data_IF_264045419642
#
_entry.id   IF_264045419642
#
_cell.length_a   1.000
_cell.length_b   1.000
_cell.length_c   1.000
_cell.angle_alpha   90.00
_cell.angle_beta   90.00
_cell.angle_gamma   90.00
#
_symmetry.space_group_name_H-M   'P 1'
#
loop_
_entity.id
_entity.type
_entity.pdbx_description
1 polymer ?
#
# COMPACT_ATOMS: atom_id res chain seq x y z
N UNK A 1 -33.61 22.53 -16.33
CA UNK A 1 -33.63 22.10 -14.57
C UNK A 1 -33.80 22.09 -13.64
N UNK A 2 -34.50 21.01 -13.41
CA UNK A 2 -35.57 21.07 -12.08
C UNK A 2 -35.02 21.36 -10.75
N UNK A 3 -35.23 21.47 -10.65
CA UNK A 3 -34.92 21.87 -8.61
C UNK A 3 -35.62 20.69 -7.97
N UNK A 4 -34.40 20.00 -7.15
CA UNK A 4 -34.61 18.33 -6.41
C UNK A 4 -35.02 18.94 -5.43
N UNK A 5 -35.88 18.94 -5.06
CA UNK A 5 -36.74 18.92 -3.39
C UNK A 5 -36.06 18.00 -2.36
N UNK A 6 -35.09 18.33 -1.73
CA UNK A 6 -34.47 17.14 -0.40
C UNK A 6 -34.88 17.14 0.77
N UNK A 7 -35.69 15.71 0.98
CA UNK A 7 -36.12 15.54 2.16
C UNK A 7 -35.31 15.41 2.96
N UNK A 8 -36.13 15.85 4.34
CA UNK A 8 -35.35 16.22 5.84
C UNK A 8 -35.57 15.06 6.33
N UNK A 9 -34.40 14.30 6.67
CA UNK A 9 -34.17 12.98 7.40
C UNK A 9 -33.78 13.43 8.86
N UNK A 10 -34.30 12.22 9.83
CA UNK A 10 -34.41 12.19 10.71
C UNK A 10 -32.97 12.44 11.51
N UNK A 11 -32.08 13.06 12.00
CA UNK A 11 -30.55 13.26 12.81
C UNK A 11 -30.45 11.97 13.14
N UNK A 12 -31.11 11.24 14.43
CA UNK A 12 -31.12 9.83 14.96
C UNK A 12 -30.64 8.68 14.05
N UNK A 13 -31.62 8.17 13.53
CA UNK A 13 -31.91 7.33 12.68
C UNK A 13 -31.85 7.42 10.77
N UNK A 14 -31.57 8.65 10.23
CA UNK A 14 -31.87 8.79 9.06
C UNK A 14 -33.00 8.26 8.51
N UNK A 15 -34.45 8.49 8.93
CA UNK A 15 -35.23 8.12 8.10
C UNK A 15 -36.28 9.27 7.99
N UNK A 16 -36.76 9.21 6.53
CA UNK A 16 -37.39 10.35 5.85
C UNK A 16 -39.26 10.19 6.82
N UNK A 17 -39.58 9.24 7.52
CA UNK A 17 -40.70 9.52 8.06
C UNK A 17 -40.86 10.20 9.08
N UNK A 18 -41.86 11.40 9.19
CA UNK A 18 -41.93 12.42 10.48
C UNK A 18 -43.37 12.80 9.89
N UNK A 19 -44.00 13.51 11.51
CA UNK A 19 -44.95 14.10 11.68
C UNK A 19 -44.74 15.54 12.31
N UNK A 20 -45.33 16.67 11.70
CA UNK A 20 -44.96 17.76 12.43
C UNK A 20 -45.94 18.05 13.34
N UNK A 21 -45.37 18.21 14.36
CA UNK A 21 -45.79 18.82 15.94
C UNK A 21 -46.08 20.08 15.90
N UNK A 22 -45.24 21.47 15.47
CA UNK A 22 -45.50 22.51 15.88
C UNK A 22 -44.56 22.78 14.69
N UNK A 23 -44.34 24.25 14.04
CA UNK A 23 -43.97 24.77 13.17
C UNK A 23 -42.48 24.86 13.29
N UNK A 24 -41.80 24.06 12.27
CA UNK A 24 -40.47 23.46 12.18
C UNK A 24 -39.83 23.01 13.40
N UNK A 25 -40.90 21.63 13.62
CA UNK A 25 -40.83 20.69 14.99
C UNK A 25 -40.91 19.88 14.20
N UNK A 26 -40.87 18.59 14.31
CA UNK A 26 -40.82 16.97 13.64
C UNK A 26 -40.53 16.14 14.37
N UNK A 27 -41.30 15.38 14.55
CA UNK A 27 -41.41 13.94 14.85
C UNK A 27 -40.89 12.92 14.56
N UNK A 28 -40.13 11.81 14.29
CA UNK A 28 -39.77 10.89 13.30
C UNK A 28 -40.82 9.79 13.96
N UNK A 29 -41.29 8.86 13.33
CA UNK A 29 -42.31 7.91 13.17
C UNK A 29 -41.58 6.60 13.24
N UNK A 30 -39.96 6.58 13.22
CA UNK A 30 -39.61 5.03 13.14
C UNK A 30 -38.61 5.53 14.67
N UNK A 31 -38.44 6.17 15.07
CA UNK A 31 -37.25 6.30 16.35
C UNK A 31 -37.74 6.88 17.32
N UNK A 32 -39.04 7.76 17.28
CA UNK A 32 -40.14 8.64 17.96
C UNK A 32 -39.30 9.67 18.67
N UNK A 33 -37.94 10.11 17.81
CA UNK A 33 -37.25 10.99 17.98
C UNK A 33 -37.71 12.43 17.56
N UNK A 34 -38.05 13.94 18.49
CA UNK A 34 -38.44 15.13 18.06
C UNK A 34 -37.18 15.68 18.15
N UNK A 35 -37.26 16.85 16.75
CA UNK A 35 -35.90 16.98 16.56
C UNK A 35 -36.82 18.78 15.79
N UNK A 36 -35.59 19.79 15.81
CA UNK A 36 -36.82 21.15 14.99
C UNK A 36 -35.23 21.64 13.85
N UNK A 37 -35.53 22.70 13.11
CA UNK A 37 -34.66 23.07 12.31
C UNK A 37 -34.81 24.27 13.24
N UNK A 38 -33.51 24.56 13.39
CA UNK A 38 -32.99 25.50 14.18
C UNK A 38 -32.50 26.41 13.14
N UNK A 39 -32.71 27.72 12.83
CA UNK A 39 -32.59 28.49 11.40
C UNK A 39 -31.38 29.94 11.46
N UNK A 40 -31.06 29.44 12.64
CA UNK A 40 -29.79 30.93 12.91
C UNK A 40 -28.54 30.45 12.50
N UNK A 41 -28.40 30.40 10.92
CA UNK A 41 -27.16 30.76 10.68
C UNK A 41 -27.20 31.72 9.13
N UNK A 42 -28.05 32.73 9.25
CA UNK A 42 -27.95 33.82 7.92
C UNK A 42 -28.27 35.23 8.70
N UNK A 43 -27.41 35.87 9.33
CA UNK A 43 -27.33 36.90 9.73
C UNK A 43 -27.62 37.98 8.42
N UNK A 44 -29.32 38.76 9.09
CA UNK A 44 -29.88 39.82 8.51
C UNK A 44 -30.49 40.32 9.98
N UNK A 45 -29.68 41.63 10.13
CA UNK A 45 -30.53 42.70 11.34
C UNK A 45 -31.46 43.50 10.22
N UNK A 46 -32.80 43.60 11.43
CA UNK A 46 -33.63 44.86 10.78
C UNK A 46 -34.59 44.87 12.40
N UNK A 47 -34.59 46.11 12.86
CA UNK A 47 -35.06 47.08 13.85
C UNK A 47 -36.22 47.57 13.75
N UNK A 48 -37.44 46.93 14.20
CA UNK A 48 -38.67 47.76 14.52
C UNK A 48 -39.21 48.12 16.12
N UNK A 49 -39.74 49.10 16.52
CA UNK A 49 -40.29 49.29 18.01
C UNK A 49 -41.54 48.90 17.98
N UNK A 50 -41.97 48.55 18.83
CA UNK A 50 -43.70 48.87 19.39
C UNK A 50 -43.70 48.80 20.63
N UNK A 51 -44.54 49.91 20.77
CA UNK A 51 -45.11 50.44 22.64
C UNK A 51 -46.12 49.32 22.70
N UNK A 52 -46.42 49.35 24.32
CA UNK A 52 -48.23 49.17 25.01
C UNK A 52 -48.65 47.56 24.95
N UNK A 53 -48.96 47.14 26.26
CA UNK A 53 -49.59 48.18 27.76
C UNK A 53 -49.72 46.57 28.14
N UNK A 54 -49.67 46.28 29.87
CA UNK A 54 -49.70 45.72 31.23
C UNK A 54 -51.85 45.39 30.68
N UNK A 55 -52.33 44.36 31.02
CA UNK A 55 -52.27 44.17 32.74
C UNK A 55 -52.33 42.60 33.48
N UNK A 56 -51.63 42.78 34.43
CA UNK A 56 -52.52 42.02 36.33
C UNK A 56 -53.18 40.52 36.19
N UNK A 57 -52.57 39.86 36.92
CA UNK A 57 -53.39 39.09 38.25
C UNK A 57 -52.16 38.15 38.98
N UNK A 58 -51.91 38.10 40.56
CA UNK A 58 -52.03 38.51 41.30
C UNK A 58 -50.79 37.80 42.51
N UNK A 59 -50.81 38.49 43.95
CA UNK A 59 -49.53 38.72 44.32
C UNK A 59 -49.48 37.64 45.83
N UNK A 60 -50.16 37.37 45.70
CA UNK A 60 -50.39 35.75 47.03
C UNK A 60 -49.86 34.56 46.85
N UNK A 61 -49.95 33.94 45.38
CA UNK A 61 -49.11 32.59 45.68
C UNK A 61 -47.71 32.41 44.86
N UNK A 62 -46.99 33.92 44.61
CA UNK A 62 -45.54 33.64 44.31
C UNK A 62 -45.24 34.13 45.10
N UNK A 63 -45.10 33.86 46.39
CA UNK A 63 -44.28 33.79 47.71
C UNK A 63 -43.57 32.44 48.19
N UNK A 64 -44.83 31.59 48.07
CA UNK A 64 -44.54 29.95 48.33
C UNK A 64 -43.81 29.57 47.70
N UNK A 65 -44.48 29.39 46.28
CA UNK A 65 -43.57 28.56 45.38
C UNK A 65 -41.74 29.04 45.27
N UNK A 66 -41.35 30.45 45.83
CA UNK A 66 -40.38 31.08 45.37
C UNK A 66 -39.14 30.53 46.42
N UNK A 67 -40.04 29.85 47.66
CA UNK A 67 -38.95 29.48 48.81
C UNK A 67 -38.82 28.22 48.73
N UNK A 68 -39.82 26.90 48.31
CA UNK A 68 -39.59 25.64 48.08
C UNK A 68 -38.66 25.29 46.86
N UNK A 69 -38.50 26.15 45.65
CA UNK A 69 -37.74 26.18 44.16
C UNK A 69 -36.29 26.81 44.76
N UNK A 70 -36.46 27.71 45.49
CA UNK A 70 -34.99 27.96 46.04
C UNK A 70 -34.27 27.26 46.62
N UNK A 71 -34.57 26.28 47.68
CA UNK A 71 -34.23 25.53 48.52
C UNK A 71 -34.22 24.59 47.50
N UNK A 72 -34.76 24.00 46.87
CA UNK A 72 -34.34 22.29 45.88
C UNK A 72 -32.93 23.09 44.77
N UNK A 73 -33.32 24.01 44.09
CA UNK A 73 -32.21 24.94 43.05
C UNK A 73 -30.44 24.68 44.02
N UNK A 74 -30.81 25.17 45.10
CA UNK A 74 -29.42 25.42 46.24
C UNK A 74 -28.92 23.76 46.77
N UNK A 75 -29.58 22.82 46.89
CA UNK A 75 -29.62 21.80 47.55
C UNK A 75 -28.62 21.29 46.00
N UNK A 76 -29.69 20.81 44.41
CA UNK A 76 -29.34 20.61 43.73
C UNK A 76 -27.90 21.28 43.25
N UNK A 77 -27.68 22.48 43.50
CA UNK A 77 -25.80 22.82 42.77
C UNK A 77 -25.02 22.10 43.98
N UNK A 78 -25.20 22.22 44.95
CA UNK A 78 -24.18 21.56 46.23
C UNK A 78 -23.80 20.33 45.69
N UNK A 79 -24.94 19.33 45.48
CA UNK A 79 -25.09 17.79 45.05
C UNK A 79 -24.18 17.80 43.88
N UNK A 80 -24.97 18.32 42.70
CA UNK A 80 -24.30 18.50 41.49
C UNK A 80 -22.69 19.08 41.03
N UNK A 81 -22.48 20.16 41.96
CA UNK A 81 -21.32 20.80 41.27
C UNK A 81 -20.28 20.88 42.42
N UNK A 82 -20.73 20.87 43.76
CA UNK A 82 -19.52 21.06 45.22
C UNK A 82 -18.97 19.45 45.01
N UNK A 83 -20.01 18.55 45.27
CA UNK A 83 -19.89 17.27 45.78
C UNK A 83 -18.92 16.59 44.46
N UNK A 84 -18.90 16.77 43.23
CA UNK A 84 -18.20 15.60 42.37
C UNK A 84 -16.65 16.81 41.99
N UNK A 85 -16.71 17.81 42.94
CA UNK A 85 -15.49 18.51 42.57
C UNK A 85 -14.46 18.33 43.86
N UNK A 86 -15.07 17.62 44.91
CA UNK A 86 -14.56 17.34 46.48
C UNK A 86 -13.81 15.91 46.32
N UNK A 87 -14.39 15.04 45.58
CA UNK A 87 -14.13 13.64 44.93
C UNK A 87 -13.64 13.42 43.59
N UNK A 88 -13.78 14.65 43.19
CA UNK A 88 -12.61 14.17 41.45
C UNK A 88 -10.93 14.09 41.81
N UNK A 89 -10.94 12.49 42.20
CA UNK A 89 -9.56 12.08 42.49
C UNK A 89 -9.07 12.52 40.83
N UNK A 90 -8.13 13.03 40.28
CA UNK A 90 -7.54 13.33 39.20
C UNK A 90 -7.39 12.36 38.93
N UNK A 91 -7.83 11.63 37.62
CA UNK A 91 -7.69 10.37 36.73
C UNK A 91 -6.29 10.71 36.41
N UNK A 92 -5.26 10.60 36.73
CA UNK A 92 -4.31 10.53 35.90
C UNK A 92 -4.33 9.49 35.12
N UNK A 93 -4.65 9.44 33.93
CA UNK A 93 -4.53 8.75 32.86
C UNK A 93 -2.98 8.41 33.21
N UNK A 94 -1.99 6.91 33.42
CA UNK A 94 -0.94 6.98 32.69
C UNK A 94 -0.80 7.77 31.60
N UNK A 95 0.44 8.40 31.43
CA UNK A 95 1.17 9.05 30.16
C UNK A 95 1.46 8.09 30.02
N UNK A 96 1.20 7.63 28.54
CA UNK A 96 1.82 6.87 27.79
C UNK A 96 3.23 7.45 27.29
N UNK A 97 4.03 7.08 28.31
CA UNK A 97 5.60 7.62 28.26
C UNK A 97 5.49 7.43 26.81
N UNK A 98 5.68 8.83 26.02
CA UNK A 98 5.87 8.70 24.87
C UNK A 98 7.68 8.48 24.49
N UNK A 99 7.71 7.22 24.69
CA UNK A 99 9.60 6.84 24.87
C UNK A 99 9.53 6.95 23.18
N UNK A 100 10.42 8.32 23.19
CA UNK A 100 10.23 8.86 22.01
C UNK A 100 11.51 7.94 20.93
N UNK A 101 11.15 7.37 19.75
CA UNK A 101 11.47 6.32 19.41
C UNK A 101 13.29 7.06 18.95
N UNK A 102 14.09 6.09 19.41
CA UNK A 102 15.60 6.15 19.60
C UNK A 102 16.29 6.91 18.29
N UNK A 103 15.59 6.59 17.18
CA UNK A 103 15.93 7.00 15.48
C UNK A 103 14.32 6.90 14.86
N UNK A 104 14.30 7.55 13.58
CA UNK A 104 13.49 7.36 13.05
C UNK A 104 14.02 7.16 11.30
N UNK A 105 13.30 6.21 10.86
CA UNK A 105 13.66 5.98 8.73
C UNK A 105 13.40 7.43 8.44
N UNK A 106 14.01 7.94 7.51
CA UNK A 106 13.88 9.41 6.89
C UNK A 106 13.80 9.02 5.22
N UNK A 107 14.43 8.54 4.87
CA UNK A 107 14.56 7.68 3.37
C UNK A 107 14.90 6.37 3.07
N UNK A 108 14.18 5.70 2.66
CA UNK A 108 14.53 4.32 3.08
C UNK A 108 13.53 3.70 1.75
N UNK A 109 14.41 2.36 1.72
CA UNK A 109 13.48 1.27 0.61
C UNK A 109 13.23 0.33 2.03
N UNK A 110 12.30 -0.69 1.63
CA UNK A 110 12.02 -1.77 1.92
C UNK A 110 11.49 -2.76 1.70
N UNK A 111 12.36 -3.76 1.52
CA UNK A 111 11.74 -5.56 1.21
C UNK A 111 11.54 -6.00 1.71
N UNK A 112 11.53 -7.81 1.75
CA UNK A 112 10.84 -9.02 2.69
C UNK A 112 11.95 -9.88 1.56
N UNK A 113 12.39 -10.90 2.77
CA UNK A 113 13.00 -11.91 1.86
C UNK A 113 12.60 -13.68 2.49
N UNK A 114 12.77 -14.65 2.49
CA UNK A 114 12.77 -15.29 3.14
C UNK A 114 13.88 -16.34 3.15
N UNK A 115 15.03 -16.67 4.59
CA UNK A 115 16.07 -17.40 4.52
C UNK A 115 15.82 -18.52 4.34
N UNK A 116 16.99 -19.92 4.32
CA UNK A 116 17.04 -20.88 3.87
C UNK A 116 16.16 -21.88 5.07
N UNK A 117 16.03 -21.36 6.45
CA UNK A 117 15.14 -21.73 7.36
C UNK A 117 13.37 -21.65 6.66
N UNK A 118 13.24 -20.64 5.71
CA UNK A 118 11.90 -20.42 5.50
C UNK A 118 11.30 -19.21 6.31
N UNK A 119 12.27 -18.10 7.15
CA UNK A 119 11.92 -17.03 7.79
C UNK A 119 11.80 -16.32 7.49
N UNK A 120 10.66 -15.03 7.41
CA UNK A 120 10.35 -13.76 6.97
C UNK A 120 11.52 -13.07 7.65
N UNK A 121 12.16 -12.62 6.74
CA UNK A 121 13.69 -11.03 7.00
C UNK A 121 12.51 -9.94 6.53
N UNK A 122 12.55 -9.07 6.57
CA UNK A 122 12.44 -7.78 6.35
C UNK A 122 14.04 -6.87 6.58
N UNK A 123 14.46 -6.59 5.39
CA UNK A 123 15.31 -5.83 5.13
C UNK A 123 15.31 -4.47 4.87
N UNK A 124 15.89 -3.30 5.46
CA UNK A 124 15.47 -1.92 5.31
C UNK A 124 17.06 -1.41 4.85
N UNK A 125 17.06 -0.36 3.93
CA UNK A 125 18.36 0.41 3.57
C UNK A 125 17.60 1.95 3.23
N UNK A 126 18.44 2.58 4.13
CA UNK A 126 17.84 4.04 4.27
C UNK A 126 18.34 4.75 5.44
N UNK A 127 18.50 5.80 5.54
CA UNK A 127 18.89 7.13 6.34
C UNK A 127 17.92 6.99 8.06
N UNK A 128 19.09 6.36 8.51
CA UNK A 128 18.02 6.90 10.33
C UNK A 128 18.27 7.66 10.84
N UNK A 129 17.97 8.24 11.37
CA UNK A 129 17.89 10.04 11.80
C UNK A 129 17.58 9.48 13.71
N UNK A 130 18.39 10.01 14.03
CA UNK A 130 18.72 9.88 15.74
C UNK A 130 17.97 11.19 15.92
N UNK A 131 17.46 10.62 17.65
CA UNK A 131 16.65 12.17 17.93
C UNK A 131 17.95 12.79 19.36
N UNK A 132 17.86 13.64 19.70
CA UNK A 132 18.64 14.05 20.61
C UNK A 132 20.38 14.78 20.16
N UNK A 133 20.43 15.88 20.42
CA UNK A 133 21.92 16.09 20.21
C UNK A 133 23.33 15.59 20.59
N UNK A 134 22.62 14.21 21.49
CA UNK A 134 23.66 13.20 21.83
C UNK A 134 24.03 12.12 20.92
N UNK A 135 23.47 11.85 19.92
CA UNK A 135 23.61 10.84 19.03
C UNK A 135 23.65 11.75 17.41
N UNK A 136 23.62 12.88 17.65
CA UNK A 136 23.87 13.10 16.16
C UNK A 136 24.84 12.44 15.23
N UNK A 137 26.09 12.35 15.74
CA UNK A 137 27.23 11.73 15.04
C UNK A 137 26.86 10.31 14.70
N UNK A 138 25.61 9.71 15.24
CA UNK A 138 24.99 7.91 14.77
C UNK A 138 23.82 8.01 13.70
N UNK A 139 23.11 9.52 13.48
CA UNK A 139 22.51 10.01 12.11
C UNK A 139 23.45 9.22 11.08
N UNK A 140 22.99 8.42 9.99
CA UNK A 140 23.58 7.87 8.67
C UNK A 140 22.72 6.89 7.99
N UNK A 141 23.43 6.43 7.45
CA UNK A 141 22.95 5.57 5.90
C UNK A 141 23.13 4.15 7.09
N UNK A 142 22.21 3.70 6.48
CA UNK A 142 22.02 1.97 7.60
C UNK A 142 21.42 0.63 6.53
N UNK A 143 21.46 -0.51 6.66
CA UNK A 143 21.19 -1.60 6.34
C UNK A 143 20.37 -2.08 7.78
N UNK A 144 19.55 -2.92 8.01
CA UNK A 144 19.07 -3.26 8.96
C UNK A 144 17.96 -4.61 9.05
N UNK A 145 18.17 -5.61 9.36
CA UNK A 145 17.17 -6.75 9.08
C UNK A 145 16.85 -6.97 10.29
N UNK A 146 15.07 -7.19 10.17
CA UNK A 146 14.10 -7.63 11.47
C UNK A 146 13.80 -9.03 11.10
N UNK A 147 13.44 -9.73 11.80
CA UNK A 147 12.72 -10.67 11.98
C UNK A 147 11.33 -10.60 11.78
N UNK A 148 10.57 -10.62 10.96
CA UNK A 148 9.50 -10.27 10.61
C UNK A 148 8.24 -10.39 11.62
N UNK A 149 8.11 -11.77 12.24
CA UNK A 149 7.11 -12.64 13.10
C UNK A 149 7.28 -11.77 14.40
N UNK A 150 8.55 -11.70 14.54
CA UNK A 150 9.03 -11.34 16.03
C UNK A 150 9.10 -9.36 16.77
N UNK A 151 9.25 -9.34 15.27
CA UNK A 151 9.67 -7.11 15.30
C UNK A 151 10.56 -7.66 15.94
N UNK A 152 11.64 -8.07 15.86
CA UNK A 152 12.92 -7.81 16.39
C UNK A 152 13.98 -7.55 14.96
N UNK A 153 14.61 -6.28 15.90
CA UNK A 153 15.86 -6.36 15.25
C UNK A 153 17.19 -7.42 15.27
N UNK A 154 17.30 -7.89 14.20
CA UNK A 154 18.26 -9.24 14.15
C UNK A 154 19.80 -8.52 13.93
N UNK A 155 19.91 -7.42 13.00
CA UNK A 155 21.19 -7.18 12.38
C UNK A 155 21.30 -5.45 12.33
N UNK A 156 21.99 -4.73 12.11
CA UNK A 156 22.30 -3.16 11.91
C UNK A 156 23.47 -2.85 11.24
N UNK A 157 23.69 -2.36 10.20
CA UNK A 157 25.60 -2.05 9.99
C UNK A 157 25.36 -0.45 9.77
N UNK A 158 26.02 0.36 9.72
CA UNK A 158 26.36 1.42 8.99
C UNK A 158 26.98 1.11 7.35
N UNK A 159 26.24 1.47 6.71
CA UNK A 159 26.63 1.67 5.19
C UNK A 159 27.24 3.07 4.89
N UNK A 160 27.31 4.30 5.59
CA UNK A 160 27.23 5.71 4.94
C UNK A 160 26.92 6.35 5.74
N UNK A 161 27.13 7.81 5.33
CA UNK A 161 26.80 9.08 5.98
C UNK A 161 25.76 9.48 5.61
N UNK A 162 25.28 10.38 6.40
CA UNK A 162 24.19 10.95 5.68
C UNK A 162 24.49 12.76 5.58
N UNK A 163 23.66 13.56 4.34
CA UNK A 163 23.68 14.56 3.98
C UNK A 163 22.23 15.06 3.80
N UNK A 164 21.74 16.39 4.08
CA UNK A 164 20.80 16.98 3.85
C UNK A 164 20.55 17.54 2.42
N UNK A 165 21.80 17.75 1.93
CA UNK A 165 21.96 18.11 0.39
C UNK A 165 21.69 17.27 -0.32
N UNK A 166 22.02 16.16 -0.10
CA UNK A 166 21.85 15.49 -1.17
C UNK A 166 20.34 14.54 -1.75
N UNK A 167 20.29 14.33 -2.94
CA UNK A 167 18.80 13.48 -2.93
C UNK A 167 19.03 12.11 -2.54
N UNK A 168 18.71 11.43 -1.26
CA UNK A 168 18.95 10.18 -0.59
C UNK A 168 17.84 9.09 -1.53
N UNK A 169 18.60 8.35 -2.40
CA UNK A 169 17.86 7.31 -3.19
C UNK A 169 18.07 6.06 -2.55
N UNK A 170 17.42 5.43 -2.53
CA UNK A 170 17.71 3.53 -1.82
C UNK A 170 16.69 3.02 -2.90
N UNK A 171 17.33 1.85 -2.85
CA UNK A 171 16.38 0.87 -3.45
C UNK A 171 16.61 -0.83 -3.23
N UNK A 172 16.29 -1.42 -3.58
CA UNK A 172 16.19 -2.92 -2.90
C UNK A 172 15.13 -3.62 -4.02
N UNK A 173 15.86 -5.04 -4.28
CA UNK A 173 15.61 -5.48 -5.33
C UNK A 173 16.18 -7.42 -5.23
N UNK A 174 15.17 -8.28 -5.06
CA UNK A 174 15.76 -9.54 -5.19
C UNK A 174 15.71 -10.02 -6.42
N UNK A 175 16.50 -10.35 -7.11
CA UNK A 175 16.70 -11.28 -8.48
C UNK A 175 16.94 -12.88 -7.70
N UNK A 176 16.57 -13.56 -8.73
CA UNK A 176 16.70 -15.22 -8.81
C UNK A 176 17.69 -15.92 -8.02
N UNK A 177 19.43 -15.06 -8.02
CA UNK A 177 20.30 -15.67 -7.62
C UNK A 177 20.65 -14.95 -6.11
N UNK A 178 20.24 -13.57 -6.24
CA UNK A 178 20.93 -12.65 -5.54
C UNK A 178 20.26 -11.71 -5.38
N UNK A 179 20.44 -11.07 -3.77
CA UNK A 179 19.64 -9.74 -3.76
C UNK A 179 20.73 -8.46 -3.18
N UNK A 180 20.30 -7.55 -4.37
CA UNK A 180 20.91 -6.73 -3.84
C UNK A 180 20.37 -5.47 -3.19
N UNK A 181 21.30 -4.31 -3.00
CA UNK A 181 20.47 -2.92 -2.59
C UNK A 181 21.57 -1.78 -3.42
N UNK A 182 20.67 -0.72 -3.73
CA UNK A 182 21.57 0.30 -3.86
C UNK A 182 21.00 2.24 -2.88
N UNK A 183 22.93 2.56 -3.35
CA UNK A 183 21.95 3.73 -1.82
C UNK A 183 22.84 4.88 -3.47
N UNK A 184 21.92 5.80 -3.14
CA UNK A 184 22.13 6.89 -3.87
C UNK A 184 22.22 7.16 -5.13
N UNK A 185 21.81 6.04 -5.72
CA UNK A 185 22.33 5.69 -7.14
C UNK A 185 24.12 5.59 -7.54
N UNK A 186 24.88 5.27 -6.72
CA UNK A 186 26.31 5.36 -6.62
C UNK A 186 26.84 3.90 -6.08
N UNK A 187 26.52 3.21 -4.90
CA UNK A 187 26.85 2.91 -4.51
C UNK A 187 25.55 0.88 -4.55
N UNK A 188 26.46 0.09 -4.77
CA UNK A 188 25.61 -1.37 -4.81
C UNK A 188 26.53 -2.07 -3.71
N UNK A 189 25.13 -2.68 -2.76
CA UNK A 189 25.79 -3.75 -1.88
C UNK A 189 25.03 -5.13 -2.28
N UNK A 190 25.63 -6.01 -2.50
CA UNK A 190 24.86 -7.41 -2.36
C UNK A 190 25.25 -7.78 -0.82
N UNK A 191 23.69 -8.30 -0.57
CA UNK A 191 23.11 -8.81 0.13
C UNK A 191 22.96 -10.55 0.79
N UNK A 192 24.00 -10.76 1.91
CA UNK A 192 24.34 -11.82 2.20
C UNK A 192 23.13 -12.27 3.02
N UNK A 193 21.93 -13.36 2.49
CA UNK A 193 20.41 -13.46 3.29
C UNK A 193 21.05 -14.19 4.61
N UNK A 194 22.09 -15.04 4.63
CA UNK A 194 22.16 -16.07 5.71
C UNK A 194 22.83 -15.17 6.51
N UNK A 195 23.99 -14.61 6.57
CA UNK A 195 25.16 -13.96 7.33
C UNK A 195 24.20 -12.26 8.06
N UNK A 196 23.35 -11.98 7.96
CA UNK A 196 22.72 -10.88 7.45
C UNK A 196 23.45 -9.66 7.35
N UNK A 197 24.39 -9.32 6.18
CA UNK A 197 25.26 -8.60 5.83
C UNK A 197 24.78 -8.15 4.52
N UNK A 198 25.77 -7.00 4.37
CA UNK A 198 25.31 -6.47 2.82
C UNK A 198 26.93 -5.59 3.46
N UNK A 199 27.52 -6.41 1.40
CA UNK A 199 29.12 -6.16 0.86
C UNK A 199 28.70 -5.07 0.17
N UNK A 200 29.72 -4.01 -0.23
CA UNK A 200 29.94 -2.88 -1.05
C UNK A 200 30.39 -4.01 -2.20
N UNK A 201 30.11 -4.01 -3.52
CA UNK A 201 30.09 -4.54 -4.53
C UNK A 201 30.72 -3.63 -5.83
N UNK A 202 30.30 -2.33 -5.21
CA UNK A 202 29.88 -1.35 -6.20
C UNK A 202 31.54 -1.41 -7.18
N UNK A 203 32.80 -1.70 -7.41
CA UNK A 203 33.79 -1.76 -8.23
C UNK A 203 34.07 -3.03 -8.77
N UNK A 204 33.49 -4.33 -7.98
CA UNK A 204 33.94 -5.61 -7.87
C UNK A 204 33.29 -6.45 -8.98
N UNK A 205 31.64 -5.91 -8.87
CA UNK A 205 30.57 -5.93 -9.61
C UNK A 205 30.67 -5.78 -11.15
N UNK A 206 31.60 -4.62 -11.42
CA UNK A 206 31.68 -4.29 -12.51
C UNK A 206 32.88 -4.23 -13.63
N UNK A 207 34.14 -4.75 -12.51
CA UNK A 207 35.60 -4.50 -12.68
C UNK A 207 35.55 -5.50 -13.97
N UNK A 208 34.96 -6.55 -14.68
CA UNK A 208 35.92 -7.16 -15.64
C UNK A 208 34.68 -6.75 -17.20
N UNK A 209 34.31 -5.86 -17.01
CA UNK A 209 33.52 -4.95 -18.21
C UNK A 209 34.34 -4.15 -18.82
N UNK A 210 35.04 -3.93 -19.69
CA UNK A 210 35.98 -2.79 -20.05
C UNK A 210 34.84 -1.95 -20.46
N UNK A 211 33.70 -1.47 -20.65
CA UNK A 211 32.97 -0.56 -21.09
C UNK A 211 32.52 0.67 -19.54
N UNK A 212 32.75 -0.21 -18.64
CA UNK A 212 32.52 0.16 -16.83
C UNK A 212 34.22 0.22 -16.01
N UNK A 213 34.89 -0.03 -16.88
CA UNK A 213 36.63 -0.24 -16.02
C UNK A 213 36.64 0.73 -15.72
N UNK A 214 36.24 2.68 -15.92
CA UNK A 214 36.58 3.81 -15.57
C UNK A 214 35.74 4.16 -14.09
N UNK A 215 35.10 3.21 -13.58
CA UNK A 215 33.97 3.38 -12.89
C UNK A 215 32.65 3.43 -12.88
N UNK A 216 31.61 3.81 -12.08
CA UNK A 216 30.55 4.33 -12.38
C UNK A 216 30.04 5.73 -11.72
N UNK A 217 29.02 6.02 -12.48
CA UNK A 217 28.37 7.50 -11.91
C UNK A 217 27.28 7.17 -11.39
N UNK A 218 26.21 6.20 -12.20
CA UNK A 218 25.39 6.02 -11.46
C UNK A 218 24.97 4.23 -11.55
N UNK A 219 24.31 3.95 -11.09
CA UNK A 219 23.31 2.23 -10.80
C UNK A 219 21.73 2.82 -10.49
N UNK A 220 21.12 1.94 -11.07
CA UNK A 220 19.60 2.04 -11.09
C UNK A 220 19.24 0.43 -10.78
N UNK A 221 18.06 -0.60 -11.04
CA UNK A 221 17.41 -1.36 -11.39
C UNK A 221 16.95 -1.33 -12.42
N UNK A 222 17.15 -1.88 -13.30
CA UNK A 222 16.46 -1.90 -14.91
C UNK A 222 14.79 -2.29 -14.39
N UNK A 223 14.28 -1.65 -15.59
CA UNK A 223 12.37 -2.06 -15.32
C UNK A 223 12.26 -3.37 -15.14
N UNK A 224 11.55 -3.91 -14.75
CA UNK A 224 11.14 -5.76 -15.04
C UNK A 224 10.52 -5.58 -16.25
N UNK A 225 10.41 -5.44 -17.58
CA UNK A 225 10.36 -5.41 -18.55
C UNK A 225 11.94 -5.58 -19.39
N UNK A 226 12.97 -5.38 -18.73
CA UNK A 226 14.24 -5.82 -19.25
C UNK A 226 14.74 -6.91 -18.70
N UNK A 227 13.79 -7.33 -17.48
CA UNK A 227 14.56 -8.52 -16.88
C UNK A 227 15.34 -7.80 -15.85
N UNK A 228 16.22 -9.38 -14.96
CA UNK A 228 16.70 -8.66 -13.78
C UNK A 228 18.20 -8.34 -14.03
N UNK A 229 18.33 -6.93 -14.22
CA UNK A 229 19.59 -6.14 -14.58
C UNK A 229 19.60 -4.86 -13.78
N UNK A 230 20.73 -4.11 -14.01
CA UNK A 230 20.98 -3.09 -13.61
C UNK A 230 20.77 -2.12 -14.97
N UNK A 231 20.62 -0.74 -14.07
CA UNK A 231 20.94 0.36 -15.89
C UNK A 231 22.15 0.86 -14.92
N UNK A 232 23.21 1.07 -15.55
CA UNK A 232 24.50 1.84 -15.36
C UNK A 232 25.15 2.79 -16.11
N UNK A 233 25.05 3.76 -15.68
CA UNK A 233 26.25 4.97 -15.73
C UNK A 233 27.70 4.78 -15.51
N UNK A 234 28.70 4.42 -16.48
CA UNK A 234 30.01 4.99 -16.39
C UNK A 234 30.36 6.28 -15.92
N UNK A 235 31.53 6.70 -15.38
CA UNK A 235 32.19 7.61 -15.23
C UNK A 235 32.58 8.56 -16.61
N UNK A 236 32.58 7.87 -17.71
CA UNK A 236 33.23 8.42 -19.22
C UNK A 236 31.57 8.83 -20.01
N UNK A 237 30.22 8.34 -19.16
CA UNK A 237 28.64 8.67 -19.85
C UNK A 237 28.59 7.31 -20.45
N UNK A 238 29.07 6.47 -20.59
CA UNK A 238 28.72 5.26 -21.75
C UNK A 238 27.29 4.62 -20.51
N UNK A 239 26.10 4.66 -21.28
CA UNK A 239 25.03 3.60 -20.40
C UNK A 239 24.91 2.39 -20.89
N UNK A 240 25.08 0.99 -19.94
CA UNK A 240 24.58 -0.10 -20.76
C UNK A 240 23.71 -0.83 -19.30
N UNK A 241 23.13 -1.87 -20.05
CA UNK A 241 22.07 -2.62 -18.99
C UNK A 241 23.24 -3.61 -18.16
N UNK A 242 23.34 -4.14 -17.52
CA UNK A 242 24.69 -5.35 -16.49
C UNK A 242 23.31 -6.30 -16.09
N UNK A 243 23.51 -7.90 -16.32
CA UNK A 243 22.88 -8.71 -16.31
C UNK A 243 23.84 -9.54 -15.54
N UNK A 244 23.43 -9.60 -14.21
CA UNK A 244 24.71 -9.86 -12.99
C UNK A 244 24.78 -11.55 -13.28
N UNK A 245 23.49 -11.96 -13.49
CA UNK A 245 23.62 -13.69 -13.52
C UNK A 245 24.33 -14.18 -14.92
N UNK A 246 24.02 -13.90 -15.91
CA UNK A 246 24.99 -14.09 -17.01
C UNK A 246 26.49 -13.51 -16.98
N UNK A 247 26.76 -12.55 -16.37
CA UNK A 247 27.90 -11.23 -16.02
C UNK A 247 27.93 -10.86 -17.18
N UNK A 248 26.60 -10.25 -18.05
CA UNK A 248 27.13 -9.60 -19.11
C UNK A 248 26.57 -8.26 -19.52
N UNK A 249 27.21 -7.34 -20.18
CA UNK A 249 26.51 -5.73 -20.38
C UNK A 249 25.62 -5.48 -21.62
N UNK A 250 24.66 -5.18 -22.15
CA UNK A 250 24.14 -4.52 -23.42
C UNK A 250 23.74 -2.83 -23.76
N UNK A 251 23.96 -2.65 -24.40
CA UNK A 251 23.27 -1.13 -25.03
C UNK A 251 22.10 -1.90 -24.64
N UNK A 252 20.75 -0.02 -25.12
CA UNK A 252 19.67 -0.50 -25.17
C UNK A 252 19.34 -0.77 -26.68
N UNK A 253 20.17 -0.87 -27.64
CA UNK A 253 19.94 -1.45 -29.07
C UNK A 253 20.04 -2.90 -29.02
N UNK A 254 21.27 -3.42 -28.11
CA UNK A 254 21.17 -4.86 -28.27
C UNK A 254 20.49 -5.64 -27.36
N UNK A 255 19.97 -5.21 -26.37
CA UNK A 255 18.74 -5.46 -25.57
C UNK A 255 17.38 -5.64 -26.26
N UNK A 256 17.07 -4.77 -26.73
CA UNK A 256 15.96 -4.60 -27.84
C UNK A 256 16.08 -6.06 -28.98
N UNK A 257 17.72 -6.65 -29.65
CA UNK A 257 17.64 -7.41 -30.40
C UNK A 257 17.66 -8.89 -29.98
N UNK A 258 18.34 -8.99 -28.29
CA UNK A 258 17.81 -9.76 -27.44
C UNK A 258 16.47 -10.61 -27.63
N UNK A 259 15.82 -9.27 -27.06
CA UNK A 259 13.88 -9.56 -26.48
C UNK A 259 13.51 -9.89 -28.36
N UNK A 260 13.42 -9.61 -29.47
CA UNK A 260 13.26 -9.79 -30.27
C UNK A 260 13.38 -11.68 -30.88
N UNK A 261 14.79 -12.06 -30.71
CA UNK A 261 15.02 -13.44 -30.52
C UNK A 261 14.07 -13.87 -29.25
N UNK A 262 13.24 -13.46 -28.37
CA UNK A 262 12.48 -14.40 -28.25
C UNK A 262 10.90 -14.60 -28.74
N UNK A 263 10.65 -13.94 -29.92
CA UNK A 263 9.75 -14.29 -30.90
C UNK A 263 9.84 -15.38 -31.28
N UNK A 264 11.31 -15.94 -31.71
CA UNK A 264 11.32 -16.88 -32.54
C UNK A 264 11.29 -18.22 -31.84
N UNK A 265 10.48 -19.76 -31.54
CA UNK A 265 10.89 -20.55 -31.23
C UNK A 265 11.83 -21.30 -31.76
N UNK A 266 12.78 -21.98 -30.98
CA UNK A 266 13.94 -22.10 -30.54
C UNK A 266 13.88 -24.02 -30.54
N UNK A 267 14.69 -25.24 -31.50
CA UNK A 267 14.78 -26.55 -31.07
C UNK A 267 14.91 -26.24 -29.45
N UNK A 268 14.19 -26.95 -28.55
CA UNK A 268 14.81 -27.59 -27.03
C UNK A 268 15.12 -26.16 -26.37
N UNK A 269 13.92 -25.09 -26.51
CA UNK A 269 13.85 -24.12 -25.57
C UNK A 269 13.43 -24.49 -24.51
N UNK A 270 13.97 -24.06 -23.22
CA UNK A 270 13.52 -24.41 -21.76
C UNK A 270 12.26 -23.30 -21.90
N UNK A 271 11.04 -24.00 -21.15
CA UNK A 271 9.67 -22.69 -21.21
C UNK A 271 9.89 -22.79 -19.19
N UNK A 272 9.18 -21.65 -19.14
CA UNK A 272 9.22 -21.26 -17.99
C UNK A 272 7.45 -20.83 -17.80
N UNK A 273 6.71 -20.93 -16.66
CA UNK A 273 5.41 -20.16 -16.54
C UNK A 273 5.22 -19.30 -15.94
N UNK A 274 4.39 -18.26 -16.58
CA UNK A 274 4.12 -16.87 -16.20
C UNK A 274 2.63 -16.69 -15.72
N UNK A 275 2.38 -15.77 -15.27
CA UNK A 275 1.23 -15.20 -14.78
C UNK A 275 0.76 -13.75 -14.90
N UNK A 276 -0.56 -13.23 -15.94
CA UNK A 276 -0.38 -12.03 -16.09
C UNK A 276 -2.17 -11.93 -15.93
N UNK A 277 -2.39 -10.77 -16.18
CA UNK A 277 -3.85 -9.88 -16.27
C UNK A 277 -4.07 -9.43 -17.46
N UNK A 278 -5.01 -9.59 -17.63
CA UNK A 278 -5.30 -8.74 -19.38
C UNK A 278 -5.36 -7.59 -18.61
N UNK A 279 -5.49 -6.54 -19.76
CA UNK A 279 -5.74 -5.07 -19.88
C UNK A 279 -7.07 -4.94 -20.57
N UNK A 280 -7.62 -3.85 -20.14
CA UNK A 280 -8.87 -2.88 -20.58
C UNK A 280 -8.67 -3.01 -22.22
N UNK A 281 -9.31 -3.09 -23.28
CA UNK A 281 -9.19 -2.43 -24.36
C UNK A 281 -9.56 -1.49 -25.03
N UNK A 282 -9.94 -0.94 -26.13
CA UNK A 282 -10.59 0.19 -26.38
C UNK A 282 -11.37 -0.48 -27.78
N UNK A 283 -11.09 -1.55 -28.36
CA UNK A 283 -11.50 -2.36 -29.09
C UNK A 283 -12.56 -3.12 -27.95
N UNK A 284 -12.40 -3.94 -27.30
CA UNK A 284 -13.15 -4.66 -26.66
C UNK A 284 -13.15 -4.18 -25.04
N UNK A 285 -14.07 -2.92 -24.79
CA UNK A 285 -13.81 -2.26 -23.23
C UNK A 285 -14.91 -3.20 -22.12
N UNK A 286 -15.24 -3.91 -22.94
CA UNK A 286 -16.57 -4.64 -21.80
C UNK A 286 -15.91 -5.77 -21.75
N UNK A 287 -15.08 -6.58 -22.41
CA UNK A 287 -13.95 -7.55 -21.87
C UNK A 287 -13.89 -7.35 -20.31
N UNK A 288 -13.87 -8.47 -19.93
CA UNK A 288 -13.48 -8.64 -18.10
C UNK A 288 -12.08 -8.92 -18.70
N UNK A 289 -11.42 -8.64 -17.27
CA UNK A 289 -9.82 -8.55 -17.30
C UNK A 289 -9.77 -10.15 -16.60
N UNK A 290 -8.94 -10.77 -16.98
CA UNK A 290 -8.80 -12.19 -17.00
C UNK A 290 -7.70 -12.31 -16.29
N UNK A 291 -6.98 -13.61 -15.81
CA UNK A 291 -5.82 -13.76 -15.24
C UNK A 291 -5.59 -15.35 -16.09
N UNK A 292 -4.42 -14.84 -17.15
CA UNK A 292 -3.80 -15.71 -17.80
C UNK A 292 -2.06 -16.11 -16.91
N UNK A 293 -2.71 -17.81 -17.15
CA UNK A 293 -1.56 -18.89 -17.47
C UNK A 293 -0.92 -18.93 -19.01
N UNK A 294 0.21 -18.70 -18.80
CA UNK A 294 0.69 -18.94 -19.89
C UNK A 294 2.52 -19.40 -19.63
N UNK A 295 3.02 -20.06 -20.93
CA UNK A 295 4.75 -20.02 -20.87
C UNK A 295 5.12 -19.05 -21.92
N UNK A 296 6.41 -18.76 -21.82
CA UNK A 296 7.82 -18.38 -22.32
C UNK A 296 9.01 -18.89 -22.38
N UNK A 297 9.62 -18.58 -23.22
CA UNK A 297 11.09 -19.09 -22.83
C UNK A 297 11.72 -18.53 -21.86
N UNK A 298 12.80 -19.33 -21.06
CA UNK A 298 13.35 -18.68 -19.94
C UNK A 298 14.80 -18.20 -20.99
N UNK A 299 14.70 -17.07 -20.23
CA UNK A 299 16.32 -15.91 -20.78
C UNK A 299 17.49 -16.55 -19.75
N UNK A 300 17.14 -17.15 -18.90
CA UNK A 300 18.13 -17.78 -18.13
C UNK A 300 19.21 -16.75 -17.42
N UNK A 301 18.35 -15.57 -17.27
CA UNK A 301 19.32 -14.20 -16.42
C UNK A 301 19.35 -13.15 -17.54
N UNK A 302 19.41 -13.00 -18.75
CA UNK A 302 19.17 -12.43 -20.18
C UNK A 302 18.51 -11.66 -20.19
N UNK A 303 18.26 -10.43 -21.16
CA UNK A 303 17.25 -9.49 -21.40
C UNK A 303 15.44 -10.25 -21.34
N UNK A 304 14.88 -9.92 -21.18
CA UNK A 304 13.55 -10.18 -20.53
C UNK A 304 12.63 -9.53 -21.15
N UNK A 305 11.62 -9.48 -21.85
CA UNK A 305 10.19 -9.26 -21.91
C UNK A 305 9.12 -9.21 -21.56
N UNK A 306 7.91 -8.17 -21.38
CA UNK A 306 6.67 -7.85 -20.87
C UNK A 306 5.68 -8.77 -21.66
N UNK A 307 4.79 -9.99 -21.41
CA UNK A 307 3.31 -9.73 -22.55
C UNK A 307 2.74 -8.73 -21.87
N UNK A 308 2.29 -7.97 -22.55
CA UNK A 308 1.24 -7.40 -22.23
C UNK A 308 -0.71 -7.80 -23.05
N UNK A 309 -0.99 -8.15 -22.09
CA UNK A 309 -1.87 -9.30 -22.81
C UNK A 309 -3.56 -8.43 -22.91
N UNK A 310 -3.96 -7.88 -24.42
CA UNK A 310 -5.15 -7.19 -24.58
C UNK A 310 -5.84 -7.69 -25.85
N UNK A 311 -7.00 -7.80 -25.21
CA UNK A 311 -8.03 -8.35 -26.46
C UNK A 311 -8.62 -7.29 -27.03
N UNK A 312 -7.82 -7.47 -28.91
CA UNK A 312 -8.14 -6.59 -30.15
C UNK A 312 -8.99 -7.16 -31.03
N UNK A 313 -9.20 -6.79 -31.80
CA UNK A 313 -9.66 -6.88 -33.60
C UNK A 313 -8.39 -6.93 -34.56
N UNK A 314 -8.50 -7.82 -34.98
CA UNK A 314 -7.88 -7.91 -35.72
C UNK A 314 -7.72 -7.39 -37.49
N UNK A 315 -7.07 -6.22 -37.10
CA UNK A 315 -7.47 -5.17 -38.57
C UNK A 315 -8.02 -5.78 -40.35
N UNK A 316 -6.84 -6.90 -39.71
CA UNK A 316 -7.30 -7.54 -41.60
C UNK A 316 -8.56 -8.59 -41.58
N UNK A 317 -8.51 -9.07 -40.40
CA UNK A 317 -9.98 -10.32 -40.36
C UNK A 317 -10.64 -9.68 -39.21
N UNK A 318 -11.01 -9.07 -38.73
CA UNK A 318 -12.06 -8.61 -38.34
C UNK A 318 -12.28 -9.64 -36.72
N UNK A 319 -11.24 -10.45 -36.53
CA UNK A 319 -11.18 -11.53 -35.49
C UNK A 319 -11.28 -11.13 -34.50
N UNK A 320 -11.48 -11.06 -33.12
CA UNK A 320 -11.10 -10.81 -31.93
C UNK A 320 -10.28 -12.29 -31.18
N UNK A 321 -8.89 -11.80 -31.30
CA UNK A 321 -7.45 -12.00 -30.40
C UNK A 321 -7.31 -11.26 -29.33
N UNK A 322 -6.15 -11.88 -28.58
CA UNK A 322 -5.46 -11.60 -27.63
C UNK A 322 -4.24 -11.17 -28.28
N UNK A 323 -4.04 -10.05 -28.33
CA UNK A 323 -2.64 -9.59 -29.08
C UNK A 323 -2.34 -8.44 -28.25
N UNK A 324 -1.57 -8.21 -27.49
CA UNK A 324 0.08 -7.23 -27.82
C UNK A 324 0.78 -7.89 -27.35
N UNK A 325 2.28 -6.71 -27.71
CA UNK A 325 3.50 -6.79 -26.47
C UNK A 325 4.47 -7.50 -28.00
N UNK A 326 4.61 -9.05 -28.14
CA UNK A 326 5.77 -9.36 -28.62
C UNK A 326 5.12 -10.79 -28.69
N UNK A 327 5.36 -12.04 -29.72
CA UNK A 327 4.90 -13.35 -30.12
C UNK A 327 5.64 -14.06 -29.39
N UNK A 328 6.27 -13.57 -27.94
CA UNK A 328 6.91 -14.14 -27.34
C UNK A 328 6.29 -15.54 -26.21
N UNK A 329 4.98 -15.68 -26.11
CA UNK A 329 4.26 -16.82 -25.86
C UNK A 329 4.68 -17.87 -26.33
N UNK A 330 4.60 -19.73 -25.78
CA UNK A 330 4.46 -20.49 -26.78
C UNK A 330 2.83 -20.97 -26.24
N UNK A 331 2.01 -21.18 -24.94
CA UNK A 331 1.35 -21.48 -24.63
C UNK A 331 0.56 -20.66 -23.67
N UNK A 332 -0.27 -20.30 -23.77
CA UNK A 332 -1.89 -19.48 -22.46
C UNK A 332 -2.84 -20.02 -22.53
N UNK A 333 -3.44 -20.22 -21.64
CA UNK A 333 -4.52 -19.74 -20.81
C UNK A 333 -5.54 -19.14 -20.20
N UNK A 334 -6.52 -19.03 -20.42
CA UNK A 334 -7.28 -18.40 -18.93
C UNK A 334 -7.56 -19.01 -17.77
N UNK A 335 -6.39 -19.35 -16.90
CA UNK A 335 -6.35 -19.43 -15.17
C UNK A 335 -8.01 -20.17 -14.41
N UNK A 336 -8.67 -18.66 -14.80
CA UNK A 336 -9.91 -18.22 -14.13
C UNK A 336 -11.15 -17.66 -14.72
N UNK A 337 -11.41 -18.26 -15.39
CA UNK A 337 -12.53 -18.51 -16.57
C UNK A 337 -13.80 -18.01 -15.69
N UNK A 338 -14.56 -17.20 -15.88
CA UNK A 338 -15.75 -16.42 -16.05
C UNK A 338 -15.43 -15.48 -14.20
N UNK A 339 -14.46 -15.57 -13.84
CA UNK A 339 -13.97 -15.12 -12.27
C UNK A 339 -14.10 -12.69 -12.85
N UNK A 340 -14.53 -12.37 -11.87
CA UNK A 340 -14.28 -11.05 -12.19
C UNK A 340 -13.26 -10.34 -11.26
N UNK A 341 -12.24 -9.91 -11.75
CA UNK A 341 -11.34 -8.65 -11.31
C UNK A 341 -11.47 -7.17 -11.24
N UNK A 342 -11.29 -6.41 -10.64
CA UNK A 342 -11.00 -5.03 -10.18
C UNK A 342 -9.72 -4.15 -10.08
N UNK A 343 -9.17 -3.45 -10.97
CA UNK A 343 -7.74 -3.43 -10.92
C UNK A 343 -6.85 -4.22 -10.08
N UNK A 344 -6.61 -5.57 -10.54
CA UNK A 344 -5.90 -6.74 -10.14
C UNK A 344 -4.31 -7.00 -10.74
N UNK A 345 -3.50 -7.09 -9.81
CA UNK A 345 -2.10 -7.35 -10.07
C UNK A 345 -2.19 -8.84 -9.35
N UNK A 346 -0.70 -9.42 -10.34
CA UNK A 346 -0.02 -10.53 -9.61
C UNK A 346 1.20 -10.76 -8.81
N UNK A 347 1.32 -10.56 -7.53
CA UNK A 347 2.13 -10.57 -6.40
C UNK A 347 3.70 -11.52 -6.51
N UNK A 348 2.71 -12.29 -6.83
CA UNK A 348 3.77 -13.52 -6.45
C UNK A 348 3.03 -14.94 -7.35
N UNK A 349 4.01 -16.04 -7.65
CA UNK A 349 3.66 -17.20 -8.38
C UNK A 349 4.96 -17.81 -7.92
N UNK A 350 4.72 -19.34 -8.26
CA UNK A 350 5.35 -20.57 -8.10
C UNK A 350 4.84 -21.56 -8.78
N UNK A 351 5.04 -23.11 -8.96
CA UNK A 351 4.42 -24.14 -9.63
C UNK A 351 3.22 -24.81 -8.77
N UNK A 352 3.11 -23.77 -7.87
CA UNK A 352 1.80 -24.38 -7.18
C UNK A 352 1.04 -23.05 -6.81
N UNK A 353 1.39 -21.84 -6.29
CA UNK A 353 0.50 -20.74 -6.09
C UNK A 353 0.53 -19.86 -7.15
N UNK A 354 -0.39 -18.59 -6.80
CA UNK A 354 -0.59 -17.43 -7.85
C UNK A 354 -0.92 -16.74 -6.44
N UNK A 355 -0.51 -15.70 -6.29
CA UNK A 355 -0.92 -14.71 -5.19
C UNK A 355 -1.08 -13.09 -6.12
N UNK A 356 -2.49 -13.15 -5.81
CA UNK A 356 -3.13 -12.10 -6.79
C UNK A 356 -3.67 -11.06 -5.53
N UNK A 357 -3.47 -9.80 -5.90
CA UNK A 357 -4.32 -8.43 -5.43
C UNK A 357 -5.72 -8.32 -6.42
N UNK A 358 -7.02 -7.92 -5.47
CA UNK A 358 -8.07 -7.05 -6.70
C UNK A 358 -8.43 -6.54 -5.59
N UNK A 359 -9.16 -5.69 -6.17
CA UNK A 359 -10.27 -4.80 -5.62
C UNK A 359 -11.37 -5.05 -5.27
N UNK A 360 -12.45 -5.38 -4.27
CA UNK A 360 -13.44 -5.86 -3.88
C UNK A 360 -14.89 -5.20 -4.90
N UNK A 361 -14.57 -4.19 -5.52
CA UNK A 361 -15.80 -3.92 -6.69
C UNK A 361 -14.65 -2.76 -7.44
N UNK A 362 -15.63 -2.61 -8.30
CA UNK A 362 -14.83 -1.25 -9.29
C UNK A 362 -14.45 0.26 -9.15
N UNK A 363 -15.26 0.49 -7.69
CA UNK A 363 -14.87 2.16 -6.85
C UNK A 363 -13.34 2.24 -6.77
N UNK A 364 -13.12 2.96 -6.75
CA UNK A 364 -11.67 3.59 -7.21
C UNK A 364 -11.10 3.63 -4.90
N UNK A 365 -12.04 3.40 -4.45
CA UNK A 365 -11.57 3.78 -2.85
C UNK A 365 -11.86 2.03 -2.52
N UNK A 366 -12.21 1.22 -3.34
CA UNK A 366 -12.80 -0.22 -2.79
C UNK A 366 -11.91 -0.90 -2.01
N UNK A 367 -11.95 -1.95 -0.97
CA UNK A 367 -11.07 -2.22 -0.05
C UNK A 367 -10.62 -3.29 -0.93
N UNK A 368 -9.29 -3.78 -0.67
CA UNK A 368 -8.21 -4.75 -1.32
C UNK A 368 -8.32 -6.08 -0.69
N UNK A 369 -8.47 -7.31 -1.83
CA UNK A 369 -8.19 -8.22 -1.53
C UNK A 369 -7.17 -8.91 -1.81
N UNK A 370 -6.87 -9.96 -0.95
CA UNK A 370 -5.00 -10.68 -0.68
C UNK A 370 -5.91 -12.17 -1.29
N UNK A 371 -5.67 -12.40 -2.80
CA UNK A 371 -5.89 -13.49 -2.90
C UNK A 371 -4.74 -15.04 -2.93
N UNK A 372 -5.00 -16.20 -3.21
CA UNK A 372 -4.09 -17.25 -2.96
C UNK A 372 -4.94 -18.27 -4.01
N UNK A 373 -4.00 -18.50 -5.24
CA UNK A 373 -4.77 -19.33 -6.50
C UNK A 373 -4.03 -20.35 -6.79
N UNK A 374 -4.22 -22.06 -6.53
CA UNK A 374 -3.90 -23.08 -6.99
C UNK A 374 -3.25 -22.64 -8.67
N UNK A 375 -1.98 -22.56 -8.74
CA UNK A 375 -1.57 -22.30 -10.25
C UNK A 375 -1.59 -23.20 -10.93
N UNK A 376 -2.04 -24.57 -11.20
CA UNK A 376 -2.22 -26.05 -12.12
C UNK A 376 -3.61 -25.67 -12.37
N UNK A 377 -4.68 -25.51 -11.62
CA UNK A 377 -6.35 -25.08 -12.27
C UNK A 377 -7.07 -24.09 -11.43
N UNK A 378 -6.52 -23.12 -10.86
CA UNK A 378 -7.23 -21.95 -11.21
C UNK A 378 -7.93 -21.57 -9.41
N UNK A 379 -8.24 -22.84 -9.05
CA UNK A 379 -9.04 -22.77 -7.87
C UNK A 379 -8.73 -21.79 -6.79
N UNK A 380 -9.83 -21.06 -5.91
CA UNK A 380 -9.28 -20.18 -4.92
C UNK A 380 -9.15 -21.02 -3.92
N UNK A 381 -7.69 -20.85 -3.15
CA UNK A 381 -7.27 -21.59 -2.20
C UNK A 381 -7.73 -20.50 -1.28
N UNK A 382 -7.50 -19.69 -0.81
CA UNK A 382 -7.95 -18.38 0.20
C UNK A 382 -8.27 -16.96 -0.62
N UNK A 383 -8.50 -16.27 0.77
CA UNK A 383 -8.90 -14.40 0.36
C UNK A 383 -8.85 -14.25 1.90
N UNK A 384 -8.29 -13.14 2.04
CA UNK A 384 -7.76 -12.26 2.74
C UNK A 384 -8.49 -10.83 2.55
N UNK A 385 -9.58 -10.11 3.22
CA UNK A 385 -9.80 -8.98 2.91
C UNK A 385 -8.95 -7.86 3.53
N UNK A 386 -8.43 -7.03 3.00
CA UNK A 386 -7.84 -5.74 3.58
C UNK A 386 -9.32 -4.77 3.61
N UNK A 387 -9.08 -3.89 4.77
CA UNK A 387 -10.37 -2.84 5.09
C UNK A 387 -10.23 -1.93 4.41
N UNK A 388 -9.03 -1.12 3.69
CA UNK A 388 -9.19 -0.07 3.20
C UNK A 388 -8.37 -0.55 1.27
N UNK A 389 -8.70 0.32 0.40
CA UNK A 389 -7.84 0.37 -0.72
C UNK A 389 -6.06 0.52 -0.55
N UNK A 390 -5.79 -0.18 -0.79
CA UNK A 390 -3.97 -0.78 -0.55
C UNK A 390 -3.32 -1.04 -1.39
N UNK A 391 -1.87 -0.53 -1.93
CA UNK A 391 -1.41 -1.12 -3.42
C UNK A 391 -0.58 -1.95 -2.80
N UNK A 392 -0.60 -3.20 -2.66
CA UNK A 392 0.78 -4.14 -2.65
C UNK A 392 1.12 -4.25 -3.56
N UNK A 393 2.27 -4.23 -3.46
CA UNK A 393 3.40 -4.70 -4.73
C UNK A 393 4.68 -5.19 -4.48
N UNK A 394 4.60 -5.97 -3.25
CA UNK A 394 5.66 -6.90 -2.84
C UNK A 394 4.91 -8.11 -2.11
N UNK A 395 5.71 -9.82 -2.82
CA UNK A 395 5.13 -11.04 -2.19
C UNK A 395 6.33 -11.96 -1.90
N UNK A 396 6.56 -12.44 -1.07
CA UNK A 396 7.38 -13.88 -0.54
C UNK A 396 6.93 -14.99 -0.20
N UNK A 397 6.85 -15.81 -0.61
CA UNK A 397 6.37 -17.34 0.35
C UNK A 397 7.49 -17.63 1.52
N UNK A 398 7.11 -18.07 2.47
CA UNK A 398 7.85 -18.41 3.65
C UNK A 398 8.03 -19.87 3.95
N UNK A 399 8.06 -20.69 4.79
CA UNK A 399 7.94 -22.05 5.56
C UNK A 399 6.22 -21.87 5.77
N UNK A 400 5.34 -20.96 6.93
CA UNK A 400 3.97 -21.10 7.04
C UNK A 400 3.22 -20.17 6.08
N UNK A 401 3.39 -19.93 4.92
CA UNK A 401 2.44 -18.79 4.30
C UNK A 401 3.33 -18.07 3.29
N UNK A 402 2.42 -16.86 3.15
CA UNK A 402 3.07 -15.64 2.00
C UNK A 402 3.19 -14.08 3.09
N UNK A 403 3.94 -13.08 2.81
CA UNK A 403 4.48 -12.33 3.10
C UNK A 403 3.89 -11.63 2.15
N UNK A 404 3.29 -10.32 2.08
CA UNK A 404 2.02 -9.53 1.72
C UNK A 404 3.20 -7.73 1.99
N UNK A 405 3.61 -7.02 1.03
CA UNK A 405 4.13 -5.68 1.22
C UNK A 405 3.77 -4.17 0.33
N UNK A 406 3.96 -4.23 1.10
CA UNK A 406 3.36 -2.37 0.71
C UNK A 406 3.94 -1.31 1.37
N UNK A 407 5.36 -0.65 0.88
CA UNK A 407 6.35 0.50 1.41
C UNK A 407 6.68 -0.07 3.28
N UNK A 408 6.16 0.57 3.92
CA UNK A 408 6.84 0.35 5.15
C UNK A 408 5.58 -0.86 5.83
N UNK A 409 5.23 -1.52 5.21
CA UNK A 409 4.09 -2.33 5.69
C UNK A 409 4.23 -3.55 5.25
N UNK A 410 4.08 -4.91 6.12
CA UNK A 410 3.23 -6.42 5.70
C UNK A 410 3.13 -7.13 6.76
N UNK A 411 2.53 -7.86 5.86
CA UNK A 411 1.38 -9.21 6.48
C UNK A 411 2.04 -10.17 6.27
N UNK A 412 1.99 -10.72 6.90
CA UNK A 412 1.94 -12.59 7.67
C UNK A 412 0.98 -13.14 7.04
N UNK A 413 0.55 -13.60 6.20
CA UNK A 413 -0.87 -14.68 6.16
C UNK A 413 -0.42 -16.02 5.84
N UNK A 414 -0.86 -17.09 6.56
CA UNK A 414 -0.87 -18.08 7.10
C UNK A 414 -1.25 -18.99 5.34
N UNK A 415 -0.39 -20.14 5.46
CA UNK A 415 -1.78 -21.32 3.81
C UNK A 415 -3.07 -21.46 4.38
N UNK A 416 -3.34 -20.87 5.50
CA UNK A 416 -4.98 -21.23 5.78
C UNK A 416 -5.47 -19.86 5.12
N UNK A 417 -4.92 -18.80 4.95
CA UNK A 417 -5.39 -17.75 4.24
C UNK A 417 -5.77 -16.72 5.89
N UNK A 418 -5.65 -16.99 7.27
CA UNK A 418 -5.10 -16.39 8.71
C UNK A 418 -4.14 -15.51 8.33
N UNK A 419 -4.55 -14.08 8.77
CA UNK A 419 -3.70 -13.12 9.39
C UNK A 419 -2.67 -13.69 10.70
N UNK A 420 -1.29 -14.14 10.69
CA UNK A 420 -0.61 -14.17 11.49
C UNK A 420 -0.06 -12.94 12.32
N UNK A 421 0.99 -12.11 11.64
CA UNK A 421 1.17 -10.92 11.55
C UNK A 421 1.07 -9.55 10.70
N UNK A 422 1.06 -8.90 11.60
CA UNK A 422 1.30 -7.24 10.94
C UNK A 422 2.80 -6.94 11.28
N UNK A 423 3.52 -6.31 10.13
CA UNK A 423 4.42 -5.80 10.74
C UNK A 423 5.00 -4.31 10.13
N UNK A 424 5.51 -3.56 10.69
CA UNK A 424 5.64 -1.68 10.16
C UNK A 424 7.24 -1.08 10.31
N UNK A 425 7.68 -0.76 9.70
CA UNK A 425 9.00 -0.32 10.10
C UNK A 425 8.21 1.34 10.85
N UNK A 426 8.72 1.20 11.76
CA UNK A 426 8.78 2.39 13.04
C UNK A 426 9.83 3.66 12.89
#
# INVERSE_FOLDING_TARGET
MAKQIKAIKCPHCGSIGKTEVKADHFKCTSCNTEYYLDNDDININHNINFNSSTPFSDPSTAKRIGLVVGGVVVVFILFTLIIPSLFSSKKSYPAKENVRAEYSWYSNDVSAYANKDGRPIVVVLGVRRYSGDDHENETGEYISFYDLLTDKELKTQKTGTFSLSNGNNFELKQFRDNFYGIANKERVYKIDKENLLASDVTQSLFKDHAKLASGIANAAFAYDSYGEAFNVMSNEGTNVFFYPLVNKIYTMDEVYVEKRKLEVAVPNEVLQTRFEFSHKSDDYPEEKIQLFKYTKRDTKGGPDDNVILEWQETASTHEKNITFGTNIMRSYVDLTPGRLYFNPKVLYSDDNYVIITSNKTAAESAPTNIQCIDARDGKLIFTYPFPTNQNFNECIKYKDGFVVGSYNFFLAIGLDGKLIKEFKIK
#
